data_IF_607458442596
#
_entry.id   IF_607458442596
#
_cell.length_a   1.000
_cell.length_b   1.000
_cell.length_c   1.000
_cell.angle_alpha   90.00
_cell.angle_beta   90.00
_cell.angle_gamma   90.00
#
_symmetry.space_group_name_H-M   'P 1'
#
loop_
_entity.id
_entity.type
_entity.pdbx_description
1 polymer ?
#
# COMPACT_ATOMS: atom_id res chain seq x y z
N UNK A 1 -35.20 7.42 -43.78
CA UNK A 1 -35.67 8.96 -42.75
C UNK A 1 -34.60 9.42 -42.50
N UNK A 2 -33.59 8.98 -42.17
CA UNK A 2 -32.05 9.87 -42.31
C UNK A 2 -31.78 10.96 -43.18
N UNK A 3 -32.68 11.16 -44.52
CA UNK A 3 -32.00 11.93 -45.36
C UNK A 3 -33.40 13.36 -45.51
N UNK A 4 -34.23 13.08 -45.22
CA UNK A 4 -35.08 14.10 -44.58
C UNK A 4 -34.94 15.70 -43.69
N UNK A 5 -34.32 14.48 -42.47
CA UNK A 5 -33.88 15.29 -41.54
C UNK A 5 -32.69 15.83 -42.39
N UNK A 6 -32.13 15.58 -42.98
CA UNK A 6 -30.87 16.62 -43.87
C UNK A 6 -31.39 18.04 -44.51
N UNK A 7 -32.25 17.58 -44.98
CA UNK A 7 -32.82 18.10 -45.87
C UNK A 7 -33.77 19.05 -45.38
N UNK A 8 -34.16 19.18 -44.58
CA UNK A 8 -34.79 20.11 -43.29
C UNK A 8 -33.89 21.11 -42.72
N UNK A 9 -32.70 20.37 -42.27
CA UNK A 9 -31.66 21.57 -41.12
C UNK A 9 -31.15 22.26 -42.37
N UNK A 10 -31.09 21.90 -43.98
CA UNK A 10 -30.39 22.59 -44.75
C UNK A 10 -30.97 23.78 -45.36
N UNK A 11 -32.22 23.53 -45.44
CA UNK A 11 -33.49 24.70 -45.99
C UNK A 11 -33.87 25.20 -44.60
N UNK A 12 -33.56 25.08 -43.77
CA UNK A 12 -33.80 26.43 -42.24
C UNK A 12 -32.75 26.78 -42.53
N UNK A 13 -31.60 25.98 -42.38
CA UNK A 13 -30.16 26.92 -42.61
C UNK A 13 -30.47 28.29 -43.52
N UNK A 14 -30.71 28.05 -44.91
CA UNK A 14 -31.05 29.36 -45.81
C UNK A 14 -31.66 30.35 -45.76
N UNK A 15 -33.10 29.86 -44.85
CA UNK A 15 -34.33 30.86 -44.74
C UNK A 15 -33.94 32.15 -43.17
N UNK A 16 -32.58 31.81 -43.09
CA UNK A 16 -32.39 32.73 -42.49
C UNK A 16 -31.46 33.71 -43.01
N UNK A 17 -31.85 35.00 -43.85
CA UNK A 17 -31.34 36.13 -44.19
C UNK A 17 -30.05 36.24 -42.99
N UNK A 18 -28.77 36.94 -43.57
CA UNK A 18 -27.79 37.41 -43.55
C UNK A 18 -27.99 38.56 -42.39
N UNK A 19 -28.17 38.58 -41.30
CA UNK A 19 -28.26 39.97 -40.07
C UNK A 19 -26.93 40.58 -40.56
N UNK A 20 -26.83 41.60 -41.18
CA UNK A 20 -26.30 42.74 -41.64
C UNK A 20 -25.42 42.78 -40.10
N UNK A 21 -23.94 41.86 -40.49
CA UNK A 21 -22.80 42.23 -39.55
C UNK A 21 -23.13 43.45 -38.76
N UNK A 22 -23.10 43.86 -37.49
CA UNK A 22 -23.61 44.87 -37.05
C UNK A 22 -21.71 45.80 -37.27
N UNK A 23 -21.81 46.81 -36.83
CA UNK A 23 -20.68 48.28 -37.07
C UNK A 23 -19.68 47.65 -36.64
N UNK A 24 -18.82 47.00 -37.27
CA UNK A 24 -17.55 46.35 -37.18
C UNK A 24 -16.79 47.70 -36.39
N UNK A 25 -16.66 47.86 -34.99
CA UNK A 25 -16.02 48.65 -33.78
C UNK A 25 -17.14 49.07 -33.04
N UNK A 26 -18.52 48.99 -32.73
CA UNK A 26 -19.09 49.37 -31.76
C UNK A 26 -19.11 49.08 -30.75
N UNK A 27 -19.64 49.45 -29.18
CA UNK A 27 -19.08 49.17 -28.14
C UNK A 27 -20.13 47.45 -27.74
N UNK A 28 -21.03 47.21 -28.95
CA UNK A 28 -21.52 45.70 -28.51
C UNK A 28 -20.89 44.26 -29.45
N UNK A 29 -20.09 44.80 -30.32
CA UNK A 29 -19.07 43.44 -30.68
C UNK A 29 -17.62 43.07 -29.69
N UNK A 30 -17.56 44.81 -29.04
CA UNK A 30 -16.41 44.63 -28.73
C UNK A 30 -16.77 43.36 -26.63
N UNK A 31 -18.18 43.68 -26.57
CA UNK A 31 -18.72 43.10 -25.24
C UNK A 31 -18.98 41.56 -25.88
N UNK A 32 -19.16 41.24 -27.57
CA UNK A 32 -19.09 40.00 -27.53
C UNK A 32 -18.06 39.01 -27.70
N UNK A 33 -16.98 39.94 -28.43
CA UNK A 33 -15.95 39.27 -28.47
C UNK A 33 -15.33 39.14 -27.32
N UNK A 34 -15.38 40.14 -26.05
CA UNK A 34 -14.95 39.25 -24.56
C UNK A 34 -15.95 38.12 -24.31
N UNK A 35 -17.43 38.18 -24.50
CA UNK A 35 -18.04 37.33 -24.06
C UNK A 35 -17.91 35.53 -24.68
N UNK A 36 -17.69 35.96 -26.18
CA UNK A 36 -16.93 34.62 -26.69
C UNK A 36 -15.69 34.23 -25.86
N UNK A 37 -14.72 34.96 -26.25
CA UNK A 37 -13.15 34.55 -25.51
C UNK A 37 -13.52 34.04 -24.36
N UNK A 38 -14.43 35.13 -22.86
CA UNK A 38 -14.50 34.28 -22.13
C UNK A 38 -15.34 32.61 -22.02
N UNK A 39 -16.25 32.38 -22.79
CA UNK A 39 -16.21 31.40 -23.07
C UNK A 39 -15.86 30.12 -23.73
N UNK A 40 -14.91 30.83 -24.46
CA UNK A 40 -13.84 29.53 -24.84
C UNK A 40 -12.63 29.69 -23.47
N UNK A 41 -12.40 30.56 -22.63
CA UNK A 41 -11.78 30.13 -21.95
C UNK A 41 -12.02 29.04 -21.10
N UNK A 42 -13.39 29.59 -20.31
CA UNK A 42 -14.11 28.79 -19.58
C UNK A 42 -14.47 26.90 -19.55
N UNK A 43 -14.44 27.41 -20.90
CA UNK A 43 -14.68 25.78 -21.80
C UNK A 43 -13.52 24.98 -21.86
N UNK A 44 -12.63 25.56 -22.21
CA UNK A 44 -10.91 25.19 -22.01
C UNK A 44 -10.98 24.70 -20.78
N UNK A 45 -11.11 25.39 -19.50
CA UNK A 45 -10.69 24.92 -18.25
C UNK A 45 -11.64 24.06 -17.82
N UNK A 46 -12.73 23.65 -18.01
CA UNK A 46 -13.82 22.36 -17.47
C UNK A 46 -13.40 21.41 -18.26
N UNK A 47 -12.45 21.75 -20.11
CA UNK A 47 -12.20 20.42 -20.28
C UNK A 47 -10.67 19.85 -19.44
N UNK A 48 -10.07 20.66 -19.25
CA UNK A 48 -9.04 20.27 -18.81
C UNK A 48 -9.28 19.29 -17.34
N UNK A 49 -10.37 20.18 -16.74
CA UNK A 49 -10.59 19.68 -15.42
C UNK A 49 -11.50 18.26 -15.70
N UNK A 50 -12.12 18.07 -16.40
CA UNK A 50 -12.65 16.59 -16.50
C UNK A 50 -11.73 15.75 -17.09
N UNK A 51 -10.97 15.89 -18.57
CA UNK A 51 -9.93 15.02 -18.47
C UNK A 51 -8.88 14.69 -17.00
N UNK A 52 -8.35 15.95 -16.45
CA UNK A 52 -7.99 15.38 -15.14
C UNK A 52 -8.76 14.50 -14.22
N UNK A 53 -10.26 14.76 -13.63
CA UNK A 53 -10.94 13.83 -12.90
C UNK A 53 -10.64 12.68 -13.57
N UNK A 54 -10.91 12.50 -14.89
CA UNK A 54 -10.92 10.88 -15.67
C UNK A 54 -9.37 10.43 -15.25
N UNK A 55 -8.68 10.78 -15.81
CA UNK A 55 -7.64 10.34 -15.52
C UNK A 55 -7.18 9.79 -13.78
N UNK A 56 -6.74 10.79 -13.20
CA UNK A 56 -7.63 10.32 -11.56
C UNK A 56 -8.10 9.08 -10.95
N UNK A 57 -9.35 9.08 -11.54
CA UNK A 57 -10.41 8.29 -11.47
C UNK A 57 -9.76 6.48 -12.12
N UNK A 58 -9.44 6.84 -13.07
CA UNK A 58 -8.77 5.51 -14.11
C UNK A 58 -7.39 4.83 -12.91
N UNK A 59 -6.81 6.18 -12.32
CA UNK A 59 -5.49 5.39 -11.60
C UNK A 59 -5.91 5.30 -9.97
N UNK A 60 -6.82 5.75 -9.74
CA UNK A 60 -7.61 5.42 -8.28
C UNK A 60 -7.95 3.73 -8.71
N UNK A 61 -8.53 3.18 -9.71
CA UNK A 61 -9.09 2.11 -10.02
C UNK A 61 -8.17 1.12 -10.19
N UNK A 62 -6.99 1.20 -11.13
CA UNK A 62 -5.94 0.49 -10.85
C UNK A 62 -5.48 0.27 -9.42
N UNK A 63 -5.35 0.98 -8.76
CA UNK A 63 -4.27 1.09 -7.64
C UNK A 63 -5.67 0.26 -6.22
N UNK A 64 -6.40 0.60 -6.32
CA UNK A 64 -7.06 -0.13 -5.78
C UNK A 64 -7.83 -1.97 -5.95
N UNK A 65 -7.08 -2.12 -7.54
CA UNK A 65 -7.25 -3.44 -7.87
C UNK A 65 -5.73 -4.06 -7.43
N UNK A 66 -4.80 -3.30 -7.53
CA UNK A 66 -3.61 -3.61 -7.07
C UNK A 66 -3.44 -3.84 -5.84
N UNK A 67 -4.10 -3.12 -4.76
CA UNK A 67 -3.81 -3.17 -3.55
C UNK A 67 -5.09 -4.71 -2.76
N UNK A 68 -5.81 -4.36 -3.38
CA UNK A 68 -6.95 -5.60 -3.49
C UNK A 68 -6.27 -6.76 -4.13
N UNK A 69 -5.29 -7.70 -4.86
CA UNK A 69 -4.65 -8.68 -4.98
C UNK A 69 -3.60 -8.72 -3.59
N UNK A 70 -2.86 -7.59 -3.55
CA UNK A 70 -1.76 -7.75 -2.28
C UNK A 70 -2.30 -8.20 -1.14
N UNK A 71 -3.34 -7.39 -0.33
CA UNK A 71 -4.17 -7.70 0.44
C UNK A 71 -4.68 -9.40 1.42
N UNK A 72 -4.71 -9.94 0.80
CA UNK A 72 -4.81 -11.29 0.82
C UNK A 72 -3.98 -11.70 1.64
N UNK A 73 -2.52 -11.78 0.75
CA UNK A 73 -1.04 -12.26 1.25
C UNK A 73 -0.67 -11.63 2.42
N UNK A 74 -0.97 -9.97 2.79
CA UNK A 74 -0.84 -9.42 3.69
C UNK A 74 -1.01 -10.00 5.09
N UNK A 75 -2.71 -10.25 4.51
CA UNK A 75 -3.58 -10.99 6.08
C UNK A 75 -3.07 -12.10 6.42
N UNK A 76 -2.89 -12.57 5.52
CA UNK A 76 -2.04 -14.44 5.61
C UNK A 76 -1.02 -14.23 6.47
N UNK A 77 0.14 -13.33 5.95
CA UNK A 77 1.58 -13.15 6.80
C UNK A 77 1.32 -12.67 8.30
N UNK A 78 0.20 -11.85 8.56
CA UNK A 78 0.18 -10.99 9.66
C UNK A 78 -0.52 -12.21 10.47
N UNK A 79 -1.56 -12.55 9.92
CA UNK A 79 -2.41 -13.80 11.01
C UNK A 79 -1.06 -14.94 10.87
N UNK A 80 -0.37 -15.23 10.02
CA UNK A 80 0.52 -16.57 10.37
C UNK A 80 1.37 -16.22 11.33
N UNK A 81 1.71 -14.71 11.32
CA UNK A 81 2.87 -14.38 12.82
C UNK A 81 2.00 -14.42 13.77
N UNK A 82 1.20 -14.06 13.78
CA UNK A 82 0.01 -13.78 15.00
C UNK A 82 0.16 -15.26 15.58
N UNK A 83 -0.56 -16.10 14.59
CA UNK A 83 -0.89 -17.46 15.54
C UNK A 83 0.82 -18.27 15.70
N UNK A 84 1.59 -17.79 15.39
CA UNK A 84 3.29 -18.22 15.69
C UNK A 84 3.81 -17.49 17.66
N UNK A 85 3.34 -16.49 17.37
CA UNK A 85 3.30 -15.44 18.93
C UNK A 85 2.35 -16.14 19.86
N UNK A 86 1.32 -16.35 19.13
CA UNK A 86 0.43 -16.90 20.44
C UNK A 86 0.67 -18.21 20.59
N UNK A 87 1.45 -19.30 20.17
CA UNK A 87 1.82 -20.58 20.16
C UNK A 87 3.11 -20.67 21.37
N UNK A 88 4.20 -19.66 20.52
CA UNK A 88 5.46 -19.94 21.39
C UNK A 88 5.23 -19.04 22.93
N UNK A 89 3.90 -18.00 22.80
CA UNK A 89 3.85 -17.04 24.20
C UNK A 89 4.98 -16.31 24.52
N UNK A 90 5.25 -15.32 25.62
CA UNK A 90 6.28 -14.37 25.91
C UNK A 90 7.15 -15.28 25.92
N UNK A 91 8.16 -14.81 25.87
CA UNK A 91 9.75 -15.02 26.24
C UNK A 91 9.41 -15.14 27.62
N UNK A 92 9.74 -16.16 28.75
CA UNK A 92 9.67 -15.89 30.02
C UNK A 92 10.63 -15.14 30.74
N UNK A 93 10.36 -13.81 31.07
CA UNK A 93 10.10 -12.81 31.85
C UNK A 93 11.08 -13.33 33.03
N UNK A 94 11.65 -14.08 33.28
CA UNK A 94 12.61 -14.55 34.17
C UNK A 94 13.98 -13.71 34.70
N UNK A 95 13.94 -12.32 35.07
CA UNK A 95 14.97 -11.94 35.06
C UNK A 95 16.20 -12.86 36.05
N UNK A 96 16.09 -13.86 36.59
CA UNK A 96 16.60 -14.81 37.91
C UNK A 96 16.81 -15.97 37.20
N UNK A 97 16.79 -16.25 35.72
CA UNK A 97 17.15 -17.55 35.26
C UNK A 97 18.81 -17.32 34.91
N UNK A 98 19.29 -18.21 35.28
CA UNK A 98 20.99 -18.10 34.62
C UNK A 98 21.19 -18.27 33.02
N UNK A 99 22.15 -17.36 32.55
CA UNK A 99 22.75 -17.25 31.00
C UNK A 99 22.30 -18.45 30.27
N UNK A 100 22.93 -19.50 30.71
CA UNK A 100 22.55 -21.31 30.43
C UNK A 100 21.50 -21.11 29.81
N UNK A 101 20.67 -21.07 31.23
CA UNK A 101 19.09 -21.85 31.02
C UNK A 101 18.35 -20.72 29.87
N UNK A 102 18.42 -19.79 29.80
CA UNK A 102 18.07 -18.79 28.57
C UNK A 102 18.12 -19.51 27.13
N UNK A 103 19.63 -19.00 27.35
CA UNK A 103 20.17 -19.80 25.59
C UNK A 103 20.00 -20.88 25.69
N UNK A 104 19.38 -22.11 26.64
CA UNK A 104 18.57 -23.79 26.11
C UNK A 104 17.11 -23.47 25.67
N UNK A 105 16.35 -22.13 26.48
CA UNK A 105 15.27 -21.92 26.17
C UNK A 105 14.50 -21.59 24.99
N UNK A 106 15.99 -20.25 24.72
CA UNK A 106 15.45 -19.33 23.28
C UNK A 106 15.93 -20.70 22.00
N UNK A 107 17.31 -21.15 22.54
CA UNK A 107 17.38 -22.87 21.41
C UNK A 107 16.18 -23.55 20.86
N UNK A 108 15.62 -24.17 22.13
CA UNK A 108 14.53 -25.23 22.01
C UNK A 108 13.26 -24.00 21.12
N UNK A 109 12.73 -22.84 21.44
CA UNK A 109 11.95 -21.83 20.84
C UNK A 109 12.21 -21.79 19.60
N UNK A 110 13.64 -21.15 19.06
CA UNK A 110 13.85 -21.37 17.66
C UNK A 110 13.33 -22.65 16.71
N UNK A 111 13.88 -23.77 17.63
CA UNK A 111 13.34 -24.77 16.68
C UNK A 111 11.58 -25.15 16.70
N UNK A 112 11.30 -25.40 17.78
CA UNK A 112 9.86 -25.24 17.44
C UNK A 112 9.16 -23.81 16.51
N UNK A 113 9.83 -22.92 16.59
CA UNK A 113 9.26 -21.99 15.38
C UNK A 113 9.60 -22.30 14.32
N UNK A 114 10.96 -23.22 13.80
CA UNK A 114 11.00 -23.20 12.58
C UNK A 114 10.21 -24.59 12.02
N UNK A 115 9.79 -25.12 13.23
CA UNK A 115 8.65 -26.79 12.39
C UNK A 115 7.59 -26.06 12.19
N UNK A 116 6.70 -25.35 13.12
CA UNK A 116 5.78 -24.68 12.83
C UNK A 116 5.61 -23.32 11.95
N UNK A 117 7.07 -23.17 11.67
CA UNK A 117 6.92 -22.21 9.80
C UNK A 117 6.58 -23.24 8.81
N UNK A 118 8.00 -24.55 8.87
CA UNK A 118 7.86 -25.62 8.16
C UNK A 118 6.48 -26.06 7.61
N UNK A 119 5.58 -25.87 8.48
CA UNK A 119 4.44 -26.57 8.28
C UNK A 119 2.97 -25.62 8.25
N UNK A 120 3.31 -24.22 8.04
CA UNK A 120 2.45 -23.53 8.04
C UNK A 120 3.00 -22.26 7.36
N UNK A 121 3.78 -21.96 6.49
CA UNK A 121 3.98 -21.26 5.31
C UNK A 121 3.03 -20.90 4.80
N UNK A 122 2.83 -19.71 4.65
CA UNK A 122 1.55 -19.03 3.45
C UNK A 122 2.61 -18.84 2.10
N UNK A 123 1.30 -19.24 1.11
CA UNK A 123 1.85 -19.24 0.02
C UNK A 123 1.38 -17.85 -0.74
N UNK A 124 2.79 -16.61 -0.52
CA UNK A 124 2.34 -15.86 -1.39
C UNK A 124 1.90 -15.54 -3.32
N UNK A 125 1.51 -15.10 -3.29
CA UNK A 125 1.63 -15.16 -4.90
C UNK A 125 1.64 -13.43 -5.64
N UNK A 126 0.40 -12.58 -5.05
CA UNK A 126 0.52 -10.93 -5.36
C UNK A 126 1.56 -10.42 -4.95
N UNK A 127 2.59 -10.63 -3.65
CA UNK A 127 3.60 -10.00 -3.55
C UNK A 127 4.62 -10.04 -4.22
N UNK A 128 4.33 -11.24 -5.06
CA UNK A 128 5.75 -11.66 -5.99
C UNK A 128 5.67 -11.00 -7.17
N UNK A 129 4.24 -10.16 -7.57
CA UNK A 129 3.74 -9.63 -8.89
C UNK A 129 4.43 -7.95 -9.01
N UNK A 130 4.11 -7.42 -10.45
CA UNK A 130 4.27 -6.48 -10.68
C UNK A 130 3.31 -5.90 -9.82
N UNK A 131 2.28 -5.70 -9.16
CA UNK A 131 1.21 -5.31 -8.91
C UNK A 131 1.59 -4.07 -7.75
N UNK A 132 3.00 -4.86 -6.70
CA UNK A 132 3.55 -3.63 -5.81
C UNK A 132 3.90 -2.65 -6.62
N UNK A 133 4.66 -2.57 -8.13
CA UNK A 133 5.17 -1.70 -8.95
C UNK A 133 3.70 -0.45 -9.41
N UNK A 134 2.46 -0.88 -9.56
CA UNK A 134 1.41 0.03 -9.26
C UNK A 134 1.15 0.62 -8.31
N UNK A 135 1.50 0.42 -7.10
CA UNK A 135 1.64 1.09 -5.58
C UNK A 135 2.84 1.75 -4.91
N UNK A 136 4.04 2.15 -5.91
CA UNK A 136 4.54 2.47 -5.91
C UNK A 136 4.67 4.27 -5.97
N UNK A 137 3.67 4.64 -6.59
CA UNK A 137 3.31 6.06 -6.42
C UNK A 137 2.02 6.09 -5.64
N UNK A 138 1.95 5.28 -4.74
CA UNK A 138 0.68 5.55 -3.87
C UNK A 138 1.64 6.86 -2.83
N UNK A 139 2.21 6.17 -2.05
CA UNK A 139 3.48 6.50 -0.72
C UNK A 139 4.66 6.01 -0.77
N UNK A 140 5.77 6.16 -0.48
CA UNK A 140 6.83 5.85 -0.41
C UNK A 140 7.32 5.01 0.80
N UNK A 141 6.67 5.16 1.82
CA UNK A 141 6.54 4.16 2.91
C UNK A 141 5.96 2.88 2.38
N UNK A 142 4.69 2.78 2.29
CA UNK A 142 3.62 1.73 1.69
C UNK A 142 4.72 1.13 0.76
N UNK A 143 5.37 1.91 -0.78
CA UNK A 143 6.17 0.65 -1.42
C UNK A 143 7.38 0.31 -0.49
N UNK A 144 7.84 1.02 0.24
CA UNK A 144 9.05 0.38 0.83
C UNK A 144 8.86 -0.56 1.77
N UNK A 145 7.94 -0.75 2.57
CA UNK A 145 7.03 -2.13 3.46
C UNK A 145 6.27 -3.17 2.28
N UNK A 146 6.55 -2.90 1.38
CA UNK A 146 5.62 -3.93 0.58
C UNK A 146 7.09 -4.66 -0.14
N UNK A 147 7.77 -4.05 -0.66
CA UNK A 147 9.30 -3.86 -1.62
C UNK A 147 10.18 -4.58 -0.49
N UNK A 148 10.02 -4.48 0.87
CA UNK A 148 11.35 -4.87 2.03
C UNK A 148 10.50 -6.46 2.52
N UNK A 149 9.18 -6.60 2.53
CA UNK A 149 8.33 -7.51 2.89
C UNK A 149 8.43 -8.79 1.90
N UNK A 150 8.33 -8.37 0.21
CA UNK A 150 8.55 -9.04 -0.42
C UNK A 150 9.83 -9.76 -0.44
N UNK A 151 10.87 -8.78 -0.37
CA UNK A 151 12.31 -9.54 -0.97
C UNK A 151 12.74 -10.56 0.61
N UNK A 152 12.64 -9.77 1.98
CA UNK A 152 12.48 -10.69 3.14
C UNK A 152 11.90 -12.01 2.72
N UNK A 153 11.14 -12.04 2.53
CA UNK A 153 9.97 -12.89 2.40
C UNK A 153 10.68 -14.12 1.36
N UNK A 154 11.26 -13.45 -0.03
CA UNK A 154 11.82 -14.44 -0.85
C UNK A 154 12.66 -15.34 0.00
N UNK A 155 14.18 -14.23 0.57
CA UNK A 155 15.56 -14.93 1.32
C UNK A 155 14.92 -16.10 2.21
N UNK A 156 13.71 -15.61 2.84
CA UNK A 156 13.26 -16.62 3.97
C UNK A 156 12.83 -18.30 3.04
N UNK A 157 12.31 -18.16 2.13
CA UNK A 157 11.72 -19.15 1.33
C UNK A 157 12.68 -19.58 0.79
N UNK A 158 13.74 -19.30 0.04
CA UNK A 158 15.02 -19.56 -0.09
C UNK A 158 16.02 -20.22 0.66
N UNK A 159 16.31 -19.43 1.89
CA UNK A 159 16.64 -20.62 3.37
C UNK A 159 15.90 -21.40 3.92
N UNK A 160 14.74 -21.65 3.68
CA UNK A 160 13.98 -22.99 4.14
C UNK A 160 13.85 -23.68 3.26
N UNK A 161 13.93 -23.76 1.76
CA UNK A 161 13.99 -24.16 0.74
C UNK A 161 15.70 -25.11 1.32
N UNK A 162 16.39 -24.75 1.21
CA UNK A 162 17.97 -25.37 1.63
C UNK A 162 18.31 -25.85 2.70
N UNK A 163 17.68 -25.51 3.71
CA UNK A 163 17.34 -26.63 5.18
C UNK A 163 16.77 -27.60 4.32
N UNK A 164 15.80 -27.46 3.70
CA UNK A 164 15.29 -29.26 3.45
C UNK A 164 16.03 -30.06 2.47
N UNK A 165 16.94 -29.15 1.60
CA UNK A 165 18.29 -29.85 0.91
C UNK A 165 18.94 -30.67 1.83
N UNK A 166 19.47 -30.52 3.13
CA UNK A 166 20.55 -31.00 3.55
C UNK A 166 20.17 -31.10 4.49
N UNK A 167 20.45 -32.32 4.79
CA UNK A 167 19.98 -33.35 6.51
C UNK A 167 21.05 -33.11 7.15
N UNK A 168 20.83 -31.76 7.89
CA UNK A 168 21.89 -31.59 9.19
C UNK A 168 21.59 -32.31 10.24
N UNK A 169 22.47 -33.26 10.82
CA UNK A 169 22.77 -33.69 12.84
C UNK A 169 22.46 -32.42 13.40
N UNK A 170 21.93 -31.66 14.34
CA UNK A 170 21.74 -31.13 14.99
C UNK A 170 22.90 -30.24 15.76
N UNK A 171 24.06 -30.61 15.30
CA UNK A 171 25.25 -29.93 16.18
C UNK A 171 24.93 -28.33 16.27
N UNK A 172 24.52 -28.02 17.80
CA UNK A 172 24.44 -26.44 18.03
C UNK A 172 23.14 -25.70 17.00
N UNK A 173 22.22 -24.54 17.96
CA UNK A 173 21.71 -23.64 17.56
C UNK A 173 23.00 -22.75 16.24
N UNK A 174 22.40 -23.64 15.04
CA UNK A 174 23.14 -23.49 13.64
C UNK A 174 22.78 -21.33 13.73
N UNK A 175 23.57 -20.25 12.91
CA UNK A 175 23.32 -19.25 13.32
C UNK A 175 22.03 -18.75 12.08
N UNK A 176 22.29 -19.51 11.25
CA UNK A 176 21.49 -19.85 9.96
C UNK A 176 19.06 -20.14 10.95
N UNK A 177 19.46 -20.70 11.55
CA UNK A 177 17.76 -21.17 12.17
C UNK A 177 17.11 -19.65 13.05
N UNK A 178 18.80 -19.68 13.63
CA UNK A 178 18.19 -18.00 14.24
C UNK A 178 17.89 -16.47 13.14
N UNK A 179 18.34 -16.36 11.96
CA UNK A 179 18.56 -15.63 11.11
C UNK A 179 17.27 -16.17 9.89
N UNK A 180 16.73 -17.20 9.94
CA UNK A 180 15.45 -17.93 9.53
C UNK A 180 14.00 -17.17 10.25
N UNK A 181 14.09 -17.40 11.61
CA UNK A 181 13.44 -17.00 12.28
C UNK A 181 12.93 -15.13 12.14
N UNK A 182 14.29 -14.94 11.89
CA UNK A 182 14.42 -13.27 12.37
C UNK A 182 13.90 -12.73 11.00
N UNK A 183 14.36 -13.07 9.91
CA UNK A 183 13.34 -13.11 8.71
C UNK A 183 12.44 -12.87 8.81
N UNK A 184 12.01 -14.03 9.06
CA UNK A 184 10.29 -14.52 9.25
C UNK A 184 9.53 -13.78 10.10
N UNK A 185 10.07 -13.28 11.07
CA UNK A 185 9.17 -12.01 12.09
C UNK A 185 9.55 -10.59 11.49
N UNK A 186 10.55 -10.14 10.84
CA UNK A 186 10.85 -8.82 10.04
C UNK A 186 9.76 -8.87 8.91
N UNK A 187 9.46 -9.95 8.04
CA UNK A 187 8.90 -10.25 7.29
C UNK A 187 6.65 -9.76 7.75
N UNK A 188 6.81 -10.34 8.65
CA UNK A 188 5.21 -10.29 9.14
C UNK A 188 5.15 -8.44 9.60
N UNK A 189 6.28 -8.17 10.23
CA UNK A 189 6.35 -7.03 10.95
C UNK A 189 6.20 -5.45 9.03
N UNK A 190 6.75 -6.10 8.54
CA UNK A 190 6.12 -5.27 7.07
C UNK A 190 5.10 -5.21 6.87
N UNK A 191 4.64 -6.52 6.81
CA UNK A 191 3.25 -7.11 6.28
C UNK A 191 2.36 -6.37 6.82
N UNK A 192 2.68 -6.43 8.20
CA UNK A 192 1.13 -5.07 8.66
C UNK A 192 1.39 -4.39 8.68
N UNK A 193 2.73 -3.77 8.71
CA UNK A 193 2.97 -1.80 8.34
C UNK A 193 2.10 -1.93 6.83
N UNK A 194 2.54 -2.09 5.91
CA UNK A 194 2.14 -2.51 4.68
C UNK A 194 0.61 -2.27 4.53
N UNK A 195 -0.04 -3.43 5.37
CA UNK A 195 -1.65 -3.31 5.46
C UNK A 195 -2.47 -2.02 6.22
N UNK A 196 -1.80 -1.97 7.29
CA UNK A 196 -1.92 -0.62 7.88
C UNK A 196 -1.78 0.43 7.04
N UNK A 197 -0.47 0.61 6.23
CA UNK A 197 -0.77 2.00 5.12
C UNK A 197 -1.92 1.84 4.19
N UNK A 198 -1.71 0.50 3.68
CA UNK A 198 -2.70 0.86 2.27
C UNK A 198 -4.38 1.12 3.07
N UNK A 199 -4.43 -0.21 4.10
CA UNK A 199 -6.10 0.77 4.77
C UNK A 199 -6.26 2.21 4.98
N UNK A 200 -5.04 3.23 5.34
CA UNK A 200 -5.28 4.34 5.55
C UNK A 200 -5.25 5.06 4.46
N UNK A 201 -4.72 4.54 3.11
CA UNK A 201 -3.75 5.51 2.20
C UNK A 201 -4.57 5.02 0.60
N UNK A 202 -5.28 3.69 0.52
CA UNK A 202 -6.22 3.38 -0.92
C UNK A 202 -7.26 3.20 -0.21
N UNK A 203 -7.66 2.21 0.65
CA UNK A 203 -8.91 2.23 0.58
C UNK A 203 -9.78 2.83 1.58
N UNK A 204 -8.85 3.96 2.09
CA UNK A 204 -9.43 5.21 2.89
C UNK A 204 -10.57 6.32 1.99
N UNK A 205 -11.96 6.39 2.71
CA UNK A 205 -12.67 7.23 1.86
C UNK A 205 -11.81 8.54 1.05
N UNK A 206 -11.06 9.41 2.40
CA UNK A 206 -10.76 10.73 2.58
C UNK A 206 -9.51 10.92 1.74
N UNK A 207 -9.81 12.52 1.41
CA UNK A 207 -8.02 12.39 0.59
C UNK A 207 -7.04 12.08 1.02
N UNK A 208 -6.23 11.63 0.28
CA UNK A 208 -4.60 11.36 0.82
C UNK A 208 -3.75 12.87 1.55
N UNK A 209 -4.45 13.83 1.47
CA UNK A 209 -3.82 14.47 2.16
C UNK A 209 -4.30 14.93 3.31
N UNK A 210 -5.47 14.90 3.60
CA UNK A 210 -6.40 14.93 4.58
C UNK A 210 -5.43 13.80 5.85
N UNK A 211 -5.27 12.76 5.18
CA UNK A 211 -4.79 10.83 5.99
C UNK A 211 -3.65 11.88 6.37
N UNK A 212 -2.67 11.88 5.53
CA UNK A 212 -1.30 12.54 5.97
C UNK A 212 -1.29 13.46 7.29
N UNK A 213 -1.99 14.10 6.68
CA UNK A 213 -1.96 15.76 7.83
C UNK A 213 -2.78 15.04 8.68
N UNK A 214 -3.61 14.05 9.16
CA UNK A 214 -3.78 13.46 10.57
C UNK A 214 -3.19 12.66 10.98
N UNK A 215 -2.42 11.79 10.31
CA UNK A 215 -0.79 10.95 11.13
C UNK A 215 0.19 11.63 11.16
N UNK A 216 0.61 13.11 10.64
CA UNK A 216 1.37 13.73 10.94
C UNK A 216 1.38 14.46 12.47
N UNK A 217 -0.15 14.94 12.97
CA UNK A 217 -0.35 15.42 14.12
C UNK A 217 -0.83 14.73 15.04
N UNK A 218 -0.96 13.51 14.93
CA UNK A 218 -1.26 12.44 15.52
C UNK A 218 -0.26 11.28 14.98
N UNK A 219 0.84 11.02 15.40
CA UNK A 219 1.63 9.86 15.00
C UNK A 219 1.42 9.08 15.98
N UNK A 220 0.12 7.60 15.24
CA UNK A 220 0.13 6.43 16.14
C UNK A 220 1.35 5.80 16.12
N UNK A 221 1.41 4.57 17.09
CA UNK A 221 2.28 3.78 17.64
C UNK A 221 2.88 2.67 16.22
N UNK A 222 1.92 2.40 15.54
CA UNK A 222 2.61 2.52 13.90
C UNK A 222 2.60 3.11 13.36
N UNK A 223 3.05 4.26 13.29
CA UNK A 223 3.31 5.21 12.04
C UNK A 223 4.42 5.39 12.71
N UNK A 224 4.89 5.41 14.59
CA UNK A 224 6.33 5.17 14.37
C UNK A 224 7.36 3.85 14.19
N UNK A 225 6.73 2.82 14.79
CA UNK A 225 7.29 1.77 14.40
C UNK A 225 7.88 1.89 12.91
N UNK A 226 6.87 2.13 11.89
CA UNK A 226 6.75 2.24 10.41
C UNK A 226 8.02 2.97 10.50
N UNK A 227 8.38 4.61 10.86
CA UNK A 227 9.55 4.85 10.71
C UNK A 227 10.71 4.49 11.44
N UNK A 228 10.28 4.09 12.81
CA UNK A 228 11.59 3.10 12.53
C UNK A 228 12.42 1.80 12.47
N UNK A 229 11.35 1.10 12.18
CA UNK A 229 11.85 -0.15 11.02
C UNK A 229 12.59 0.67 9.85
N UNK A 230 12.08 1.60 8.93
CA UNK A 230 12.66 2.13 7.94
C UNK A 230 14.38 2.59 8.16
N UNK A 231 14.43 3.45 8.93
CA UNK A 231 15.50 4.38 9.14
C UNK A 231 16.49 3.39 10.10
N UNK A 232 16.07 1.96 10.74
CA UNK A 232 17.24 1.11 11.45
C UNK A 232 17.20 -0.34 10.75
N UNK A 233 16.37 -0.72 10.58
CA UNK A 233 16.04 -1.96 9.66
C UNK A 233 15.70 -2.88 10.83
N UNK A 234 15.13 -2.72 11.98
CA UNK A 234 15.32 -3.07 13.01
C UNK A 234 13.71 -3.34 13.94
N UNK A 235 13.35 -4.27 14.13
CA UNK A 235 11.94 -3.98 14.53
C UNK A 235 11.89 -3.69 16.14
N UNK A 236 11.43 -2.28 16.85
CA UNK A 236 10.94 -1.59 17.52
C UNK A 236 10.66 -2.52 18.95
N UNK A 237 11.65 -2.54 19.96
CA UNK A 237 11.20 -3.05 21.10
C UNK A 237 9.97 -2.52 21.42
N UNK A 238 8.66 -3.15 22.00
CA UNK A 238 7.93 -2.82 22.64
C UNK A 238 7.99 -1.69 23.41
N UNK A 239 7.54 -0.41 23.01
CA UNK A 239 7.93 0.50 24.31
C UNK A 239 7.06 0.37 25.51
N UNK A 240 8.28 0.11 26.56
CA UNK A 240 7.43 -0.09 27.80
C UNK A 240 6.24 1.02 28.62
N UNK A 241 6.14 2.53 27.80
CA UNK A 241 5.10 3.08 28.03
C UNK A 241 3.55 2.55 28.26
N UNK A 242 3.47 2.19 29.44
CA UNK A 242 2.16 1.45 29.85
C UNK A 242 0.71 2.03 29.08
N UNK A 243 0.67 2.08 27.95
CA UNK A 243 -0.38 2.21 27.50
C UNK A 243 -1.26 0.67 27.47
N UNK A 244 -2.12 -0.02 28.24
CA UNK A 244 -3.21 -0.51 28.44
C UNK A 244 -4.28 0.04 27.46
N UNK A 245 -4.55 -0.28 26.30
CA UNK A 245 -5.80 0.38 25.70
C UNK A 245 -6.20 -0.42 24.59
N UNK A 246 -7.01 -1.51 24.92
CA UNK A 246 -8.21 -1.98 24.51
C UNK A 246 -8.51 -2.14 22.79
N UNK A 247 -7.82 -3.33 22.87
CA UNK A 247 -8.87 -4.52 21.98
C UNK A 247 -10.30 -3.81 21.81
#
# INVERSE_FOLDING_TARGET
>A
MSVMLYDLTASVAQMCAPVPAAATGGWTDWLDHWQTLLGAAVGGFMGVAGAWIVARSHRRRDQDVAAGMVLPDLQQLDAAGQSLRQRLGPPPNAPNLPAQARAFFEAGRVVDTLKLLAERRPKLFALHTPAIGQLSDVDARLYSHLFQCQMVHRQFEDAMESLKAVPSEPKGLDLRHQRICSDSTLCVEHAALARFWLENLVFSPWPRWVVNAYLKRRPDDLVKRSMYLLEKGEIRPPSMTGERGQL
#
